data_IF_500457430153
#
_entry.id   IF_500457430153
#
_cell.length_a   1.000
_cell.length_b   1.000
_cell.length_c   1.000
_cell.angle_alpha   90.00
_cell.angle_beta   90.00
_cell.angle_gamma   90.00
#
_symmetry.space_group_name_H-M   'P 1'
#
loop_
_entity.id
_entity.type
_entity.pdbx_description
1 polymer ?
#
# COMPACT_ATOMS: atom_id res chain seq x y z
N UNK A 1 2.18 8.56 -2.69
CA UNK A 1 1.67 7.91 -3.33
C UNK A 1 1.81 6.02 -3.52
N UNK A 2 2.77 5.69 -2.71
CA UNK A 2 2.63 4.25 -2.77
C UNK A 2 1.01 3.71 -1.89
N UNK A 3 0.76 4.35 -1.09
CA UNK A 3 -0.90 3.52 -0.32
C UNK A 3 -1.20 3.43 -1.91
N UNK A 4 -1.26 4.25 -3.20
CA UNK A 4 -2.71 4.03 -4.40
C UNK A 4 -1.65 3.38 -4.86
N UNK A 5 -0.59 3.08 -5.59
CA UNK A 5 0.26 2.03 -6.26
C UNK A 5 0.10 0.80 -5.77
N UNK A 6 -0.26 0.59 -4.42
CA UNK A 6 -0.77 -1.04 -3.97
C UNK A 6 -2.04 -1.47 -3.55
N UNK A 7 -2.80 -0.39 -4.39
CA UNK A 7 -4.31 -0.16 -4.30
C UNK A 7 -4.97 -0.29 -2.78
N UNK A 8 -4.49 0.46 -2.03
CA UNK A 8 -4.96 0.88 -0.42
C UNK A 8 -5.80 1.97 -0.50
N UNK A 9 -6.45 1.85 -1.92
CA UNK A 9 -7.84 2.52 -1.68
C UNK A 9 -8.76 1.97 -1.72
N UNK A 10 -10.60 2.32 -1.73
CA UNK A 10 -11.79 1.56 -1.66
C UNK A 10 -12.26 1.48 -3.04
N UNK A 11 -11.78 1.65 -4.20
CA UNK A 11 -12.02 1.46 -5.54
C UNK A 11 -10.86 1.11 -6.42
N UNK A 12 -10.04 0.23 -5.51
CA UNK A 12 -8.56 0.23 -6.11
C UNK A 12 -8.06 -1.16 -5.77
N UNK A 13 -7.44 -1.87 -6.64
CA UNK A 13 -6.52 -2.78 -6.41
C UNK A 13 -4.68 -3.01 -7.04
N UNK A 14 -4.17 -3.49 -6.69
CA UNK A 14 -2.61 -3.08 -6.43
C UNK A 14 -2.22 -2.68 -8.70
N UNK A 15 -0.95 -1.91 -8.61
CA UNK A 15 -1.18 -1.25 -9.54
C UNK A 15 -1.96 -0.40 -10.51
N UNK A 16 -2.49 0.34 -9.84
CA UNK A 16 -3.95 1.41 -10.42
C UNK A 16 -4.53 0.60 -11.05
N UNK A 17 -5.07 -0.57 -10.65
CA UNK A 17 -6.31 -1.56 -11.41
C UNK A 17 -7.74 -0.94 -10.63
N UNK A 18 -8.91 -0.94 -11.25
CA UNK A 18 -9.92 -0.39 -10.76
C UNK A 18 -10.76 -1.59 -10.67
N UNK A 19 -11.63 -1.86 -9.54
CA UNK A 19 -12.14 -2.78 -8.96
C UNK A 19 -13.50 -2.96 -9.44
N UNK A 20 -13.85 -1.96 -10.10
CA UNK A 20 -14.87 -2.02 -11.26
C UNK A 20 -14.67 -2.92 -12.96
N UNK A 21 -13.70 -2.78 -13.17
CA UNK A 21 -13.27 -3.40 -14.50
C UNK A 21 -13.00 -5.00 -14.32
N UNK A 22 -13.91 -5.81 -14.97
CA UNK A 22 -13.58 -7.00 -15.18
C UNK A 22 -12.45 -7.67 -15.38
N UNK A 23 -12.12 -7.25 -16.35
CA UNK A 23 -10.00 -7.23 -17.03
C UNK A 23 -9.37 -7.51 -15.34
N UNK A 24 -9.46 -6.24 -15.29
CA UNK A 24 -8.39 -6.09 -13.97
C UNK A 24 -8.36 -6.86 -12.54
N UNK A 25 -9.77 -7.42 -12.05
CA UNK A 25 -10.35 -8.10 -11.28
C UNK A 25 -9.70 -9.72 -11.36
N UNK A 26 -9.90 -9.54 -13.04
CA UNK A 26 -9.45 -11.34 -13.21
C UNK A 26 -8.19 -11.69 -13.07
N UNK A 27 -7.61 -10.25 -13.61
CA UNK A 27 -5.82 -10.35 -13.47
C UNK A 27 -5.30 -10.60 -12.45
N UNK A 28 -6.05 -9.96 -11.62
CA UNK A 28 -5.88 -9.68 -9.71
C UNK A 28 -6.18 -11.48 -9.23
N UNK A 29 -7.04 -12.14 -9.67
CA UNK A 29 -7.59 -13.06 -8.93
C UNK A 29 -6.76 -14.38 -9.65
N UNK A 30 -6.27 -14.03 -10.98
CA UNK A 30 -5.19 -15.04 -11.39
C UNK A 30 -3.88 -15.31 -10.26
N UNK A 31 -3.42 -14.12 -10.55
CA UNK A 31 -1.88 -13.72 -9.44
C UNK A 31 -2.04 -13.74 -7.99
N UNK A 32 -3.37 -13.51 -7.60
CA UNK A 32 -3.26 -13.99 -6.28
C UNK A 32 -3.65 -15.28 -6.15
N UNK A 33 -4.08 -15.93 -7.04
CA UNK A 33 -4.32 -18.35 -7.09
C UNK A 33 -5.92 -17.93 -6.55
N UNK A 34 -6.95 -17.68 -7.29
CA UNK A 34 -8.03 -17.56 -8.12
C UNK A 34 -8.89 -17.23 -6.57
N UNK A 35 -8.81 -16.32 -5.94
CA UNK A 35 -9.58 -15.50 -4.85
C UNK A 35 -10.46 -14.62 -5.58
N UNK A 36 -12.19 -15.03 -5.12
CA UNK A 36 -12.97 -14.09 -6.03
C UNK A 36 -12.97 -12.46 -5.54
N UNK A 37 -12.59 -11.67 -6.19
CA UNK A 37 -12.17 -10.26 -6.00
C UNK A 37 -14.21 -9.46 -5.85
N UNK A 38 -14.33 -8.81 -5.14
CA UNK A 38 -15.91 -8.30 -5.06
C UNK A 38 -15.78 -7.42 -6.29
N UNK A 39 -17.04 -6.97 -7.17
CA UNK A 39 -16.97 -6.12 -8.00
C UNK A 39 -17.87 -5.07 -7.84
N UNK A 40 -17.91 -4.78 -6.05
CA UNK A 40 -17.92 -3.24 -5.66
C UNK A 40 -17.29 -2.71 -5.05
N UNK A 41 -17.41 -1.10 -5.10
CA UNK A 41 -16.45 -0.67 -4.56
C UNK A 41 -16.28 -0.74 -3.19
N UNK A 42 -15.47 -0.72 -2.32
CA UNK A 42 -15.33 -0.32 -0.59
C UNK A 42 -15.62 1.12 -0.46
N UNK A 43 -16.23 1.24 0.84
CA UNK A 43 -16.81 2.25 1.60
C UNK A 43 -15.41 3.19 1.82
N UNK A 44 -15.81 4.18 1.72
CA UNK A 44 -14.79 5.42 1.82
C UNK A 44 -14.30 5.42 3.83
N UNK A 45 -13.36 5.78 3.75
CA UNK A 45 -13.14 5.99 5.71
C UNK A 45 -14.45 6.56 6.14
N UNK A 46 -14.99 7.92 5.69
CA UNK A 46 -16.44 8.38 6.19
C UNK A 46 -17.37 7.50 6.04
N UNK A 47 -17.54 7.02 5.07
CA UNK A 47 -18.94 6.14 5.55
C UNK A 47 -18.34 4.89 6.08
N UNK A 48 -17.41 4.32 5.95
CA UNK A 48 -16.89 2.94 7.46
C UNK A 48 -17.57 3.71 8.07
N UNK A 49 -17.26 4.61 9.31
CA UNK A 49 -17.00 5.27 10.28
C UNK A 49 -18.84 5.38 10.48
N UNK A 50 -19.57 5.95 9.64
CA UNK A 50 -20.93 6.22 9.56
C UNK A 50 -21.65 4.87 9.79
N UNK A 51 -21.10 4.04 8.66
CA UNK A 51 -21.99 2.67 8.86
C UNK A 51 -21.29 2.14 9.65
N UNK A 52 -20.55 2.18 11.22
CA UNK A 52 -20.16 1.38 12.12
C UNK A 52 -21.52 2.77 13.42
N UNK A 53 -21.78 4.04 12.90
CA UNK A 53 -22.40 4.95 14.28
C UNK A 53 -23.95 3.81 13.51
N UNK A 54 -24.15 3.83 12.33
CA UNK A 54 -25.54 2.95 12.06
C UNK A 54 -25.74 1.61 12.51
N UNK A 55 -24.88 1.42 12.91
CA UNK A 55 -25.05 -0.62 13.22
C UNK A 55 -24.41 -1.44 12.01
N UNK A 56 -24.25 -0.50 10.91
CA UNK A 56 -24.04 -1.53 9.71
C UNK A 56 -22.56 -2.47 9.60
N UNK A 57 -21.58 -1.59 9.95
CA UNK A 57 -20.59 -2.16 10.25
C UNK A 57 -20.54 -2.60 11.87
N UNK A 58 -19.90 -3.85 12.08
CA UNK A 58 -19.93 -3.95 13.16
C UNK A 58 -17.98 -4.16 14.26
N UNK A 59 -17.39 -4.16 13.37
CA UNK A 59 -15.57 -4.07 13.17
C UNK A 59 -14.92 -2.84 12.61
N UNK A 60 -13.74 -3.06 13.26
CA UNK A 60 -12.74 -2.44 12.33
C UNK A 60 -11.63 -2.44 12.93
N UNK A 61 -10.74 -2.30 11.92
CA UNK A 61 -9.61 -2.18 12.19
C UNK A 61 -8.73 -1.42 11.57
N UNK A 62 -8.05 -0.40 12.53
CA UNK A 62 -7.63 0.71 12.19
C UNK A 62 -6.06 0.92 12.41
N UNK A 63 -5.52 1.02 11.08
CA UNK A 63 -3.65 0.61 11.30
C UNK A 63 -3.15 2.44 10.84
N UNK A 64 -2.33 2.44 11.90
CA UNK A 64 -1.40 3.63 11.99
C UNK A 64 -2.02 4.93 11.31
N UNK A 65 -2.96 5.24 11.82
CA UNK A 65 -4.06 6.46 11.87
C UNK A 65 -5.01 6.42 12.97
N UNK A 66 -5.51 8.46 13.10
CA UNK A 66 -5.68 8.42 13.97
C UNK A 66 -7.02 9.58 13.74
N UNK A 67 -8.15 8.74 13.44
CA UNK A 67 -9.74 9.24 13.16
C UNK A 67 -9.83 9.80 14.05
N UNK A 68 -9.70 10.10 15.25
CA UNK A 68 -10.61 11.14 16.32
C UNK A 68 -9.56 12.22 16.09
N UNK A 69 -9.09 12.52 14.82
CA UNK A 69 -8.11 13.77 14.41
C UNK A 69 -8.06 14.27 13.10
N UNK A 70 -8.34 13.35 12.48
CA UNK A 70 -8.13 12.91 10.71
C UNK A 70 -9.44 13.26 10.25
N UNK A 71 -10.17 12.73 11.13
CA UNK A 71 -11.74 12.75 10.13
C UNK A 71 -12.70 14.04 10.46
N UNK A 72 -13.26 14.83 9.12
CA UNK A 72 -13.80 15.60 9.57
C UNK A 72 -14.79 16.01 10.72
N UNK A 73 -15.33 15.05 11.43
CA UNK A 73 -16.38 15.12 12.58
C UNK A 73 -15.95 14.58 13.49
N UNK A 74 -14.96 14.63 14.51
CA UNK A 74 -14.55 13.80 15.71
C UNK A 74 -15.54 13.24 16.62
N UNK A 75 -16.74 14.11 16.76
CA UNK A 75 -17.79 13.10 17.44
C UNK A 75 -18.53 12.02 16.73
N UNK A 76 -18.79 11.98 15.61
CA UNK A 76 -19.35 11.20 14.82
C UNK A 76 -18.09 10.39 14.87
N UNK A 77 -16.84 10.15 14.63
CA UNK A 77 -15.95 9.13 15.05
C UNK A 77 -15.85 8.99 16.06
N UNK A 78 -16.16 9.27 17.29
CA UNK A 78 -16.40 8.94 18.65
C UNK A 78 -17.44 8.14 18.97
N UNK A 79 -18.79 8.82 18.68
CA UNK A 79 -19.77 7.75 18.54
C UNK A 79 -19.53 6.42 17.86
N UNK A 80 -19.69 6.70 16.41
CA UNK A 80 -18.83 5.19 15.81
C UNK A 80 -18.08 3.93 16.57
N UNK A 81 -17.14 4.52 17.07
CA UNK A 81 -16.49 3.73 17.50
C UNK A 81 -16.89 3.27 19.13
N UNK A 82 -17.14 3.76 19.36
CA UNK A 82 -18.35 3.29 20.67
C UNK A 82 -19.50 2.48 20.40
N UNK A 83 -19.95 2.65 19.22
CA UNK A 83 -21.29 1.48 18.48
C UNK A 83 -20.75 0.71 18.01
N UNK A 84 -19.21 0.13 17.92
CA UNK A 84 -18.81 -0.83 17.16
C UNK A 84 -18.71 -1.99 18.10
N UNK A 85 -18.61 -2.90 17.75
CA UNK A 85 -18.69 -4.50 18.72
C UNK A 85 -17.41 -4.79 18.87
N UNK A 86 -16.25 -4.42 17.83
CA UNK A 86 -14.90 -4.85 18.11
C UNK A 86 -14.10 -3.78 17.15
N UNK A 87 -13.18 -3.28 18.08
CA UNK A 87 -12.19 -2.37 16.98
C UNK A 87 -10.77 -3.17 17.52
N UNK A 88 -10.35 -3.02 16.81
CA UNK A 88 -8.53 -3.24 16.89
C UNK A 88 -7.89 -1.95 15.95
N UNK A 89 -7.10 -1.32 16.84
CA UNK A 89 -5.90 -0.14 16.47
C UNK A 89 -4.53 -0.96 16.49
N UNK A 90 -3.98 -0.39 15.22
CA UNK A 90 -2.73 -0.94 15.33
C UNK A 90 -1.58 0.67 15.46
N UNK A 91 -1.39 0.62 16.04
CA UNK A 91 -0.52 1.97 16.67
C UNK A 91 0.66 2.03 16.56
N UNK A 92 1.94 3.30 16.19
CA UNK A 92 3.24 3.56 16.93
C UNK A 92 3.15 3.98 18.52
N UNK A 93 2.01 4.69 18.85
CA UNK A 93 2.11 5.25 19.57
C UNK A 93 0.60 5.16 20.42
N UNK A 94 0.87 4.75 21.71
CA UNK A 94 -0.06 4.67 22.73
C UNK A 94 -0.36 6.08 23.27
N UNK A 95 -0.52 7.27 23.36
CA UNK A 95 -1.11 8.56 23.20
C UNK A 95 -2.08 8.95 22.04
N UNK A 96 -2.20 7.66 21.05
CA UNK A 96 -3.26 8.35 20.04
C UNK A 96 -4.98 7.81 20.88
N UNK A 97 -5.51 9.21 20.42
CA UNK A 97 -7.20 9.19 21.23
C UNK A 97 -7.62 7.80 20.51
N UNK A 98 -7.56 7.54 19.78
CA UNK A 98 -7.90 6.34 19.02
C UNK A 98 -8.08 4.88 19.94
N UNK A 99 -7.40 4.53 20.46
CA UNK A 99 -6.76 3.61 21.33
C UNK A 99 -7.67 3.54 22.97
N UNK A 100 -8.32 4.46 23.06
CA UNK A 100 -8.99 4.63 23.99
C UNK A 100 -10.30 3.95 23.66
N UNK A 101 -10.94 3.72 22.20
CA UNK A 101 -11.95 2.81 21.99
C UNK A 101 -11.45 1.45 21.56
N UNK A 102 -10.08 1.21 21.53
CA UNK A 102 -9.55 -0.18 21.02
C UNK A 102 -10.09 -1.40 22.01
N UNK A 103 -10.78 -2.66 21.54
CA UNK A 103 -10.61 -3.44 22.29
C UNK A 103 -9.40 -4.70 22.20
N UNK A 104 -8.91 -4.48 20.71
CA UNK A 104 -7.18 -4.45 21.07
C UNK A 104 -6.31 -3.39 19.93
N UNK A 105 -5.38 -3.81 20.90
CA UNK A 105 -4.19 -2.84 20.51
C UNK A 105 -3.00 -3.63 19.73
N UNK A 106 -2.64 -3.52 18.86
CA UNK A 106 -1.43 -4.15 17.99
C UNK A 106 0.06 -3.05 18.11
N UNK A 107 0.64 -3.24 18.79
CA UNK A 107 1.56 -2.22 18.97
C UNK A 107 2.59 -2.47 17.61
N UNK A 108 3.17 -1.26 16.65
CA UNK A 108 3.60 -1.34 15.36
C UNK A 108 5.12 -0.61 15.34
N UNK A 109 6.17 -1.00 14.62
CA UNK A 109 7.18 -0.70 14.69
C UNK A 109 7.00 0.76 14.02
N UNK A 110 7.99 1.79 14.53
CA UNK A 110 8.11 3.27 13.59
C UNK A 110 9.45 3.06 12.40
N UNK A 111 9.20 3.95 11.76
CA UNK A 111 9.96 4.57 10.77
C UNK A 111 11.53 3.34 10.82
N UNK A 112 12.05 3.79 11.89
CA UNK A 112 13.77 3.44 11.80
C UNK A 112 13.72 2.16 12.81
N UNK A 113 12.61 1.27 12.98
CA UNK A 113 12.47 0.05 13.61
C UNK A 113 12.56 -1.01 12.80
N UNK A 114 11.95 -0.13 11.21
CA UNK A 114 11.63 -1.36 10.39
C UNK A 114 12.32 -1.23 8.89
N UNK A 115 12.53 -2.01 8.31
CA UNK A 115 12.49 -1.72 6.59
C UNK A 115 11.54 -1.92 5.74
N UNK A 116 11.54 -1.29 4.37
CA UNK A 116 10.57 -1.22 3.59
C UNK A 116 10.69 -0.36 2.70
N UNK A 117 9.76 -0.09 1.32
CA UNK A 117 10.11 0.54 0.92
C UNK A 117 8.62 2.28 0.48
N UNK A 118 8.93 3.37 0.58
CA UNK A 118 8.61 4.63 -0.08
C UNK A 118 8.82 4.70 -1.50
N UNK A 119 7.10 5.57 -1.66
CA UNK A 119 7.37 6.41 -3.17
C UNK A 119 6.95 7.81 -2.34
N UNK A 120 7.18 8.10 -2.89
CA UNK A 120 7.49 10.31 -2.95
C UNK A 120 6.54 11.07 -4.20
N UNK A 121 6.57 11.98 -4.16
CA UNK A 121 5.12 12.71 -5.37
C UNK A 121 6.11 12.96 -6.28
N UNK A 122 7.00 12.73 -6.29
CA UNK A 122 8.03 12.92 -7.54
C UNK A 122 8.14 11.19 -8.42
N UNK A 123 7.29 10.13 -7.83
CA UNK A 123 7.58 8.84 -8.05
C UNK A 123 8.57 8.15 -8.09
N UNK A 124 8.95 8.65 -6.72
CA UNK A 124 10.63 7.37 -6.53
C UNK A 124 10.68 6.97 -5.30
N UNK A 125 10.87 5.83 -5.38
CA UNK A 125 10.71 4.85 -4.66
C UNK A 125 12.35 4.97 -4.08
N UNK A 126 12.15 4.85 -2.75
CA UNK A 126 13.26 4.99 -1.87
C UNK A 126 13.10 3.77 -0.78
N UNK A 127 14.97 2.85 -0.75
CA UNK A 127 14.46 1.71 0.50
C UNK A 127 14.55 3.08 1.98
N UNK A 128 13.94 2.43 2.60
CA UNK A 128 14.02 3.08 4.54
C UNK A 128 14.48 1.57 4.78
N UNK A 129 16.06 1.40 5.62
CA UNK A 129 16.59 1.03 6.28
C UNK A 129 16.18 0.72 7.64
N UNK A 130 16.25 -0.28 8.42
CA UNK A 130 16.03 -0.49 9.83
C UNK A 130 17.16 -0.11 10.15
N UNK A 131 17.14 0.90 11.50
CA UNK A 131 18.28 1.63 12.32
C UNK A 131 18.37 1.15 13.78
N UNK A 132 17.68 1.08 14.49
CA UNK A 132 17.07 0.19 16.06
C UNK A 132 16.14 -0.93 15.66
N UNK A 133 15.99 -1.43 16.81
CA UNK A 133 15.04 -2.41 17.48
C UNK A 133 13.97 -1.91 17.35
N UNK A 134 12.93 -2.40 17.28
CA UNK A 134 11.30 -1.79 17.90
C UNK A 134 11.64 -2.29 19.34
N UNK A 135 10.73 -1.74 19.84
CA UNK A 135 10.49 -1.58 21.55
C UNK A 135 9.58 -2.68 21.81
N UNK A 136 9.86 -3.52 22.78
CA UNK A 136 9.10 -4.36 23.55
C UNK A 136 8.29 -5.31 22.51
N UNK A 137 6.49 -5.00 22.46
CA UNK A 137 6.04 -6.16 21.67
C UNK A 137 6.13 -5.74 20.17
N UNK A 138 6.61 -4.42 19.28
CA UNK A 138 6.25 -3.48 18.59
C UNK A 138 6.34 -4.28 17.44
N UNK A 139 5.85 -4.70 16.39
CA UNK A 139 6.44 -5.80 15.53
C UNK A 139 6.02 -4.44 14.02
N UNK A 140 6.97 -4.84 12.61
CA UNK A 140 6.41 -4.25 11.51
C UNK A 140 4.96 -4.56 10.65
N UNK A 141 4.38 -3.78 10.29
CA UNK A 141 2.73 -3.76 9.81
C UNK A 141 2.83 -4.92 8.99
N UNK A 142 3.68 -5.10 8.05
CA UNK A 142 3.54 -6.54 7.50
C UNK A 142 3.70 -8.10 8.00
N UNK A 143 4.61 -8.17 9.12
CA UNK A 143 4.59 -8.82 10.05
C UNK A 143 3.60 -9.61 10.66
N UNK A 144 2.54 -8.03 11.15
CA UNK A 144 1.65 -8.15 12.30
C UNK A 144 0.44 -8.37 10.87
N UNK A 145 0.42 -8.33 10.00
CA UNK A 145 -0.72 -8.84 8.84
C UNK A 145 -0.34 -10.39 8.49
N UNK A 146 0.92 -10.56 8.30
CA UNK A 146 1.50 -11.65 7.89
C UNK A 146 0.86 -12.94 9.24
N UNK A 147 1.28 -12.55 10.20
CA UNK A 147 0.59 -13.17 11.70
C UNK A 147 -0.97 -13.25 11.50
N UNK A 148 -1.25 -12.25 11.39
CA UNK A 148 -2.99 -12.74 11.11
C UNK A 148 -3.36 -13.55 10.58
N UNK A 149 -2.91 -13.57 8.94
CA UNK A 149 -3.21 -14.14 7.75
C UNK A 149 -3.19 -15.54 7.88
N UNK A 150 -1.89 -15.87 9.09
CA UNK A 150 -1.25 -16.86 9.31
C UNK A 150 -2.75 -17.78 10.15
N UNK A 151 -2.99 -16.80 11.68
CA UNK A 151 -4.06 -17.48 11.98
C UNK A 151 -5.79 -17.77 11.48
N UNK A 152 -5.75 -16.71 10.21
CA UNK A 152 -6.70 -16.90 9.58
C UNK A 152 -6.92 -18.43 8.65
N UNK A 153 -5.91 -19.06 9.19
CA UNK A 153 -5.53 -20.60 7.68
C UNK A 153 -4.73 -20.06 6.16
N UNK A 154 -4.67 -19.02 6.06
CA UNK A 154 -4.17 -18.25 5.13
C UNK A 154 -2.12 -18.13 4.89
N UNK A 155 -1.86 -19.23 5.79
CA UNK A 155 -0.34 -18.45 6.25
C UNK A 155 0.66 -18.83 5.26
N UNK A 156 -0.07 -19.80 4.27
CA UNK A 156 0.91 -20.19 3.50
C UNK A 156 1.00 -19.12 1.91
N UNK A 157 -0.47 -18.47 1.71
CA UNK A 157 -0.04 -17.17 0.71
C UNK A 157 0.58 -16.15 1.22
N UNK A 158 1.21 -15.87 2.69
CA UNK A 158 2.15 -14.74 3.91
C UNK A 158 2.80 -15.39 3.89
N UNK A 159 3.63 -16.33 3.21
CA UNK A 159 4.93 -16.36 3.54
C UNK A 159 6.11 -16.02 3.38
N UNK A 160 6.94 -15.05 3.82
CA UNK A 160 8.31 -14.26 3.08
C UNK A 160 8.84 -14.36 4.24
N UNK A 161 10.49 -14.46 3.64
CA UNK A 161 10.92 -14.58 4.48
C UNK A 161 11.48 -13.16 4.90
N UNK A 162 11.24 -12.41 4.08
CA UNK A 162 12.38 -10.84 4.27
C UNK A 162 10.86 -10.11 3.80
N UNK A 163 11.64 -8.46 3.55
CA UNK A 163 10.51 -7.75 3.27
C UNK A 163 10.87 -7.35 1.20
N UNK A 164 12.29 -7.65 1.15
CA UNK A 164 12.09 -7.95 -0.06
C UNK A 164 11.59 -8.82 -1.10
N UNK A 165 10.76 -10.14 -0.38
CA UNK A 165 9.85 -10.97 -1.05
C UNK A 165 8.69 -10.16 -1.52
N UNK A 166 8.12 -9.42 -0.40
CA UNK A 166 6.75 -8.71 -0.31
C UNK A 166 6.97 -7.48 -1.53
N UNK A 167 7.74 -7.28 -1.30
CA UNK A 167 8.16 -6.04 -2.09
C UNK A 167 8.49 -6.76 -4.35
N UNK A 168 9.43 -8.00 -4.27
CA UNK A 168 9.40 -8.23 -5.28
C UNK A 168 7.91 -9.12 -5.58
N UNK A 169 7.15 -10.14 -4.68
CA UNK A 169 5.39 -9.61 -5.47
C UNK A 169 4.68 -8.78 -5.71
N UNK A 170 4.99 -7.47 -5.28
CA UNK A 170 4.57 -6.44 -5.47
C UNK A 170 4.63 -5.69 -7.19
N UNK A 171 6.37 -6.00 -7.25
CA UNK A 171 6.68 -5.73 -8.46
C UNK A 171 6.08 -6.01 -9.85
N UNK A 172 6.41 -7.76 -9.57
CA UNK A 172 5.72 -8.25 -10.73
C UNK A 172 3.95 -7.74 -10.59
N UNK A 173 3.14 -7.88 -9.78
CA UNK A 173 1.65 -6.83 -10.00
C UNK A 173 1.90 -5.53 -11.23
N UNK A 174 2.95 -4.84 -10.98
CA UNK A 174 3.34 -4.04 -12.26
C UNK A 174 3.48 -4.31 -13.24
N UNK A 175 3.84 -5.43 -13.48
CA UNK A 175 4.32 -5.72 -15.15
C UNK A 175 3.30 -5.41 -16.21
N UNK A 176 3.61 -4.38 -17.08
CA UNK A 176 2.81 -4.03 -18.33
C UNK A 176 2.29 -2.99 -17.77
N UNK A 177 1.72 -2.18 -16.80
CA UNK A 177 0.87 -1.11 -16.52
C UNK A 177 1.96 0.20 -16.59
N UNK A 178 1.08 0.72 -16.55
CA UNK A 178 2.00 2.73 -16.48
C UNK A 178 2.61 2.93 -15.05
N UNK A 179 2.82 1.95 -14.03
CA UNK A 179 3.58 2.53 -12.87
C UNK A 179 4.74 1.14 -13.47
N UNK A 180 5.10 -0.10 -13.94
CA UNK A 180 6.08 -0.86 -14.02
C UNK A 180 6.63 -0.49 -13.60
N UNK A 181 7.40 -0.92 -12.85
CA UNK A 181 8.94 -1.53 -11.96
C UNK A 181 9.74 -2.75 -11.51
N UNK A 182 9.05 -3.10 -12.38
CA UNK A 182 9.62 -4.89 -13.05
C UNK A 182 11.26 -5.03 -12.78
N UNK A 183 11.35 -3.77 -13.71
CA UNK A 183 13.31 -3.43 -13.29
C UNK A 183 13.65 -3.11 -12.04
N UNK A 184 13.01 -2.83 -10.89
CA UNK A 184 13.52 -2.43 -9.95
C UNK A 184 14.09 -3.48 -8.63
N UNK A 185 14.86 -4.13 -8.64
CA UNK A 185 15.03 -5.11 -7.33
C UNK A 185 14.90 -4.19 -6.04
N UNK A 186 14.89 -5.24 -4.57
CA UNK A 186 15.19 -4.81 -3.11
C UNK A 186 16.55 -4.03 -3.36
N UNK A 187 17.47 -4.84 -4.25
CA UNK A 187 18.82 -4.47 -3.83
C UNK A 187 19.10 -3.57 -4.28
N UNK A 188 18.46 -3.39 -5.51
CA UNK A 188 18.94 -1.61 -6.44
C UNK A 188 18.26 -0.50 -5.42
N UNK A 189 17.40 -0.77 -4.92
CA UNK A 189 16.92 0.17 -3.90
C UNK A 189 18.03 0.40 -2.67
N UNK A 190 18.58 -0.33 -2.53
CA UNK A 190 19.92 -0.33 -0.87
C UNK A 190 20.79 0.93 -1.65
N UNK A 191 21.10 0.62 -2.81
CA UNK A 191 21.97 1.46 -3.67
C UNK A 191 21.63 2.88 -3.84
N UNK A 192 20.67 3.03 -4.61
CA UNK A 192 19.52 4.05 -5.40
C UNK A 192 17.91 4.53 -5.03
N UNK A 193 18.17 5.44 -5.10
CA UNK A 193 16.11 5.34 -5.21
C UNK A 193 16.38 5.68 -6.58
N UNK A 194 15.00 5.11 -6.67
CA UNK A 194 14.48 4.85 -8.40
C UNK A 194 12.92 5.58 -8.78
N UNK A 195 12.77 5.99 -10.06
CA UNK A 195 11.70 6.80 -10.21
C UNK A 195 11.18 6.08 -11.17
N UNK A 196 9.57 5.34 -11.12
CA UNK A 196 8.88 4.60 -11.95
C UNK A 196 8.54 5.61 -12.88
N UNK A 197 8.26 4.89 -13.93
CA UNK A 197 8.30 3.59 -14.59
C UNK A 197 9.45 3.16 -14.61
N UNK A 198 10.00 1.69 -14.45
CA UNK A 198 11.10 1.45 -14.24
C UNK A 198 11.06 -0.26 -15.01
N UNK A 199 10.35 -0.44 -15.83
CA UNK A 199 10.48 -1.71 -16.54
C UNK A 199 11.44 -2.62 -16.68
N UNK A 200 11.63 -3.67 -16.46
CA UNK A 200 12.74 -4.77 -17.05
C UNK A 200 12.93 -4.42 -18.40
N UNK A 201 14.30 -4.53 -18.74
CA UNK A 201 14.36 -4.93 -20.15
C UNK A 201 13.95 -6.23 -20.83
N UNK A 202 12.87 -6.01 -21.71
CA UNK A 202 12.22 -7.09 -22.88
C UNK A 202 13.75 -8.19 -22.41
N UNK A 203 14.09 -9.17 -22.88
CA UNK A 203 15.13 -9.69 -23.10
C UNK A 203 15.20 -9.46 -24.78
N UNK A 204 16.40 -10.17 -25.06
CA UNK A 204 16.71 -9.47 -26.84
C UNK A 204 16.31 -10.57 -27.34
N UNK A 205 15.67 -10.69 -28.37
CA UNK A 205 15.57 -12.11 -29.34
C UNK A 205 16.63 -13.02 -29.25
N UNK A 206 17.71 -12.76 -29.17
CA UNK A 206 19.15 -12.97 -29.61
C UNK A 206 19.36 -13.77 -28.38
N UNK A 207 19.01 -13.63 -26.82
CA UNK A 207 19.52 -13.99 -25.50
C UNK A 207 20.48 -13.08 -24.97
N UNK A 208 21.13 -11.76 -25.47
CA UNK A 208 21.87 -10.68 -25.05
C UNK A 208 21.22 -10.00 -23.83
N UNK A 209 21.21 -9.99 -22.61
CA UNK A 209 20.67 -9.34 -21.58
C UNK A 209 22.01 -7.65 -21.78
N UNK A 210 20.71 -6.90 -22.54
CA UNK A 210 21.70 -5.69 -22.37
C UNK A 210 21.30 -5.05 -21.34
N UNK A 211 22.15 -4.74 -19.84
CA UNK A 211 21.29 -3.54 -18.72
C UNK A 211 21.90 -2.65 -19.43
N UNK A 212 21.29 -1.75 -20.12
CA UNK A 212 21.68 -0.50 -20.43
C UNK A 212 20.73 0.94 -19.84
N UNK A 213 20.35 0.92 -19.09
CA UNK A 213 19.84 2.11 -17.99
C UNK A 213 21.43 3.16 -17.84
N UNK A 214 22.22 3.78 -18.98
CA UNK A 214 22.78 4.92 -18.79
C UNK A 214 22.38 6.47 -17.68
N UNK A 215 23.10 6.74 -17.08
CA UNK A 215 22.47 7.82 -16.51
C UNK A 215 22.09 9.32 -17.04
N UNK A 216 22.20 8.90 -18.41
CA UNK A 216 21.61 9.63 -19.55
C UNK A 216 20.29 9.63 -19.88
N UNK A 217 19.42 8.53 -19.05
CA UNK A 217 18.12 8.49 -19.83
C UNK A 217 17.24 9.42 -18.38
N UNK A 218 17.74 10.26 -17.16
CA UNK A 218 16.86 10.89 -16.35
C UNK A 218 16.04 12.06 -17.81
N UNK A 219 14.91 11.98 -17.94
CA UNK A 219 14.07 13.38 -18.43
C UNK A 219 14.81 14.55 -17.98
N UNK A 220 15.03 15.53 -18.46
CA UNK A 220 15.67 16.49 -18.55
C UNK A 220 14.16 17.56 -17.95
N UNK A 221 14.42 18.94 -17.11
CA UNK A 221 13.16 19.50 -17.19
C UNK A 221 12.52 20.25 -18.42
N UNK A 222 13.26 20.09 -19.42
CA UNK A 222 12.71 21.23 -20.55
C UNK A 222 12.07 19.72 -21.80
N UNK A 223 12.22 18.21 -21.20
CA UNK A 223 11.44 17.37 -21.66
C UNK A 223 9.81 17.17 -21.33
N UNK A 224 9.95 17.74 -19.56
CA UNK A 224 8.54 17.37 -19.04
C UNK A 224 7.56 19.01 -19.83
N UNK A 225 8.44 20.09 -19.83
CA UNK A 225 7.24 21.22 -20.55
C UNK A 225 6.98 20.70 -21.69
N UNK A 226 7.31 20.08 -22.68
CA UNK A 226 7.04 19.34 -23.80
C UNK A 226 5.71 18.25 -24.05
N UNK A 227 5.76 17.70 -22.64
CA UNK A 227 4.54 16.75 -22.62
C UNK A 227 3.10 17.03 -22.62
N UNK A 228 2.54 17.06 -23.55
CA UNK A 228 0.87 17.32 -24.23
C UNK A 228 0.53 17.91 -22.24
N UNK A 229 -0.49 18.44 -22.29
CA UNK A 229 -1.39 18.62 -21.17
C UNK A 229 -2.38 17.41 -21.05
N UNK A 230 -2.19 15.92 -20.13
CA UNK A 230 -2.82 15.12 -19.66
C UNK A 230 -4.07 15.98 -19.62
N UNK A 231 -5.12 15.40 -20.14
CA UNK A 231 -6.68 15.85 -20.72
C UNK A 231 -7.43 16.54 -19.34
N UNK A 232 -7.78 17.99 -19.12
CA UNK A 232 -8.31 18.63 -18.78
C UNK A 232 -8.79 17.99 -17.64
N UNK A 233 -8.44 18.83 -16.44
CA UNK A 233 -8.97 18.10 -14.71
C UNK A 233 -10.53 18.67 -14.84
N UNK A 234 -11.63 18.00 -14.30
CA UNK A 234 -12.59 18.35 -13.52
C UNK A 234 -12.03 19.45 -12.18
N UNK A 235 -12.23 20.09 -12.26
CA UNK A 235 -12.08 21.08 -11.06
C UNK A 235 -12.58 20.48 -9.32
N UNK A 236 -11.44 20.27 -8.66
CA UNK A 236 -12.36 20.43 -7.19
C UNK A 236 -13.11 21.69 -6.84
N UNK A 237 -14.60 21.40 -6.62
CA UNK A 237 -15.30 22.44 -5.90
C UNK A 237 -15.48 21.66 -4.75
#
# INVERSE_FOLDING_TARGET
MGGREVGGLANMLASHREIVNPIHRLEMEEFWGGSIISDKIGLTATEMFKGLEEGKLKAIWIVCTNPMVSLPDARMAELAMKNAKFVVVQEVSNRADTIKFADVVLPAATWAEKEGTMTNAERRITHLSKVIDAPAQALPDAEIICRFAAKMGWGNKFEYNNFGEIYKEYTETTRGTNIDVTGVSYQLLKERSIQWPAPAALPAPDGGAKNSFSDSDNFTFDEIEKAPPSGAGRGWT
#
